data_IF_425171660630
#
_entry.id   IF_425171660630
#
_cell.length_a   1.000
_cell.length_b   1.000
_cell.length_c   1.000
_cell.angle_alpha   90.00
_cell.angle_beta   90.00
_cell.angle_gamma   90.00
#
_symmetry.space_group_name_H-M   'P 1'
#
loop_
_entity.id
_entity.type
_entity.pdbx_description
1 polymer ?
#
# COMPACT_ATOMS: atom_id res chain seq x y z
N UNK A 1 -1.66 -24.93 7.47
CA UNK A 1 -0.85 -23.86 7.10
C UNK A 1 -1.12 -23.16 6.03
N UNK A 2 -1.68 -24.07 4.74
CA UNK A 2 -2.14 -23.86 3.24
C UNK A 2 -3.48 -22.96 3.48
N UNK A 3 -4.49 -23.37 3.86
CA UNK A 3 -5.93 -23.22 3.75
C UNK A 3 -5.71 -21.62 5.42
N UNK A 4 -5.08 -21.33 5.55
CA UNK A 4 -4.94 -19.99 6.63
C UNK A 4 -4.35 -19.37 6.32
N UNK A 5 -2.85 -19.74 5.21
CA UNK A 5 -2.57 -19.03 4.47
C UNK A 5 -3.76 -18.24 3.21
N UNK A 6 -4.03 -18.48 2.85
CA UNK A 6 -5.60 -18.65 1.58
C UNK A 6 -6.54 -17.41 2.09
N UNK A 7 -7.03 -17.97 3.95
CA UNK A 7 -8.25 -17.55 3.92
C UNK A 7 -7.47 -15.87 4.65
N UNK A 8 -6.10 -15.77 4.66
CA UNK A 8 -5.49 -14.46 5.33
C UNK A 8 -5.41 -13.44 4.33
N UNK A 9 -4.79 -14.18 2.60
CA UNK A 9 -5.05 -13.28 1.56
C UNK A 9 -6.05 -12.99 1.01
N UNK A 10 -7.14 -13.43 1.60
CA UNK A 10 -8.33 -13.38 1.20
C UNK A 10 -8.87 -12.13 2.39
N UNK A 11 -8.77 -12.36 3.63
CA UNK A 11 -8.61 -11.18 4.52
C UNK A 11 -8.31 -9.86 4.53
N UNK A 12 -7.37 -9.72 3.93
CA UNK A 12 -6.10 -8.88 4.69
C UNK A 12 -5.93 -8.32 2.46
N UNK A 13 -6.17 -8.89 1.57
CA UNK A 13 -5.91 -8.23 0.10
C UNK A 13 -7.09 -6.50 0.28
N UNK A 14 -6.68 -5.38 0.33
CA UNK A 14 -7.16 -4.17 -0.13
C UNK A 14 -7.83 -4.49 -1.01
N UNK A 15 -9.29 -3.26 -1.01
CA UNK A 15 -10.06 -2.91 -2.33
C UNK A 15 -8.75 -2.30 -2.72
N UNK A 16 -8.12 -1.94 -4.39
CA UNK A 16 -7.64 -0.89 -4.70
C UNK A 16 -8.78 -0.02 -5.45
N UNK A 17 -8.95 1.19 -4.70
CA UNK A 17 -9.71 2.35 -5.67
C UNK A 17 -9.26 2.74 -6.55
N UNK A 18 -10.06 2.67 -7.64
CA UNK A 18 -9.25 3.13 -8.63
C UNK A 18 -10.24 4.89 -9.24
N UNK A 19 -9.59 5.76 -9.96
CA UNK A 19 -10.21 6.70 -9.89
C UNK A 19 -11.42 7.34 -10.86
N UNK A 20 -11.80 5.81 -11.76
CA UNK A 20 -12.85 6.13 -12.53
C UNK A 20 -13.27 4.16 -13.02
N UNK A 21 -14.52 3.84 -13.06
CA UNK A 21 -14.94 2.56 -13.49
C UNK A 21 -14.38 2.36 -15.32
N UNK A 22 -13.43 3.23 -15.75
CA UNK A 22 -13.13 2.84 -17.13
C UNK A 22 -11.46 2.52 -16.71
N UNK A 23 -10.68 3.62 -15.78
CA UNK A 23 -9.51 3.32 -15.36
C UNK A 23 -9.43 1.63 -14.58
N UNK A 24 -10.56 1.38 -13.89
CA UNK A 24 -10.72 0.05 -13.03
C UNK A 24 -10.46 -0.97 -13.91
N UNK A 25 -11.28 -0.85 -14.98
CA UNK A 25 -11.51 -1.79 -15.64
C UNK A 25 -10.36 -1.82 -16.92
N UNK A 26 -9.64 -0.73 -16.71
CA UNK A 26 -8.47 -0.60 -18.14
C UNK A 26 -7.34 -1.37 -17.22
N UNK A 27 -7.05 -1.32 -16.33
CA UNK A 27 -6.00 -1.43 -15.02
C UNK A 27 -6.54 -3.19 -14.72
N UNK A 28 -7.14 -3.55 -14.62
CA UNK A 28 -7.72 -4.78 -14.10
C UNK A 28 -8.01 -6.00 -15.42
N UNK A 29 -8.19 -5.54 -16.15
CA UNK A 29 -8.32 -6.38 -17.84
C UNK A 29 -7.03 -7.08 -18.30
N UNK A 30 -5.98 -7.09 -18.18
CA UNK A 30 -4.72 -7.35 -18.52
C UNK A 30 -4.36 -8.35 -17.52
N UNK A 31 -4.86 -7.93 -15.78
CA UNK A 31 -4.67 -8.94 -14.83
C UNK A 31 -5.38 -10.14 -14.89
N UNK A 32 -6.51 -9.78 -14.91
CA UNK A 32 -7.33 -11.30 -14.64
C UNK A 32 -6.93 -11.62 -16.06
N UNK A 33 -6.52 -11.50 -17.33
CA UNK A 33 -6.07 -12.48 -18.38
C UNK A 33 -4.81 -13.09 -18.21
N UNK A 34 -4.23 -12.64 -17.13
CA UNK A 34 -2.75 -13.41 -16.94
C UNK A 34 -2.56 -14.19 -16.07
N UNK A 35 -3.58 -13.82 -14.93
CA UNK A 35 -4.33 -14.80 -13.98
C UNK A 35 -4.67 -15.98 -14.56
N UNK A 36 -5.84 -16.00 -15.33
CA UNK A 36 -6.39 -17.20 -15.92
C UNK A 36 -5.81 -17.97 -16.57
N UNK A 37 -5.12 -17.19 -17.52
CA UNK A 37 -3.90 -18.51 -18.47
C UNK A 37 -2.47 -18.04 -18.26
N UNK A 38 -1.83 -18.15 -17.24
CA UNK A 38 -0.69 -17.64 -16.82
C UNK A 38 0.24 -18.79 -17.95
N UNK A 39 -0.09 -19.99 -18.38
CA UNK A 39 1.03 -20.45 -19.67
C UNK A 39 -0.35 -20.69 -21.03
N UNK A 40 0.18 -19.81 -21.70
CA UNK A 40 0.12 -20.21 -23.62
C UNK A 40 -1.14 -19.36 -23.62
N UNK A 41 -1.82 -18.07 -23.05
CA UNK A 41 -2.95 -18.08 -23.36
C UNK A 41 -3.29 -18.07 -25.15
N UNK A 42 -2.55 -18.26 -26.15
CA UNK A 42 -2.70 -18.67 -27.27
C UNK A 42 -3.34 -19.54 -27.58
N UNK A 43 -3.14 -20.96 -26.66
CA UNK A 43 -3.41 -22.10 -27.14
C UNK A 43 -4.72 -22.44 -26.19
N UNK A 44 -4.87 -22.16 -25.24
CA UNK A 44 -6.26 -22.34 -24.45
C UNK A 44 -6.76 -21.30 -25.02
N UNK A 45 -6.71 -19.86 -24.98
CA UNK A 45 -8.02 -18.92 -25.81
C UNK A 45 -8.32 -19.52 -26.71
N UNK A 46 -7.62 -19.63 -27.25
CA UNK A 46 -8.16 -20.33 -28.86
C UNK A 46 -9.08 -21.48 -28.56
N UNK A 47 -8.85 -22.13 -27.88
CA UNK A 47 -9.68 -23.53 -27.82
C UNK A 47 -11.11 -23.21 -27.01
N UNK A 48 -11.14 -21.69 -26.36
CA UNK A 48 -12.25 -21.61 -25.40
C UNK A 48 -12.87 -20.44 -26.63
N UNK A 49 -12.47 -19.81 -27.54
CA UNK A 49 -12.94 -19.68 -28.87
C UNK A 49 -13.48 -20.27 -29.55
N UNK A 50 -13.03 -21.31 -29.76
CA UNK A 50 -13.39 -22.32 -30.68
C UNK A 50 -14.95 -23.07 -29.78
N UNK A 51 -14.82 -23.01 -28.50
CA UNK A 51 -16.12 -23.50 -27.74
C UNK A 51 -16.89 -22.85 -27.86
N UNK A 52 -16.88 -21.28 -27.45
CA UNK A 52 -17.78 -19.95 -27.91
C UNK A 52 -18.41 -19.96 -29.07
N UNK A 53 -17.90 -20.55 -30.23
CA UNK A 53 -18.19 -20.19 -31.59
C UNK A 53 -18.62 -21.32 -32.28
N UNK A 54 -18.57 -22.28 -31.92
CA UNK A 54 -18.74 -23.31 -32.58
C UNK A 54 -18.69 -24.75 -31.77
N UNK A 55 -18.80 -24.69 -30.24
CA UNK A 55 -19.42 -25.25 -29.17
C UNK A 55 -20.77 -25.65 -29.89
N UNK A 56 -21.28 -27.00 -29.39
CA UNK A 56 -23.09 -27.06 -29.15
C UNK A 56 -23.60 -26.53 -28.24
N UNK A 57 -23.97 -25.81 -28.53
CA UNK A 57 -25.56 -25.03 -27.23
C UNK A 57 -26.36 -25.15 -27.46
N UNK A 58 -27.71 -25.22 -26.78
CA UNK A 58 -29.23 -25.51 -26.74
C UNK A 58 -29.94 -24.35 -27.19
N UNK A 59 -29.16 -23.31 -27.70
CA UNK A 59 -29.62 -22.11 -28.02
C UNK A 59 -28.64 -21.35 -28.81
N UNK A 60 -28.71 -20.43 -29.71
CA UNK A 60 -27.69 -19.79 -30.67
C UNK A 60 -27.28 -18.77 -28.98
N UNK A 61 -28.26 -18.25 -28.97
CA UNK A 61 -27.77 -17.43 -27.99
C UNK A 61 -27.39 -17.71 -26.49
N UNK A 62 -26.94 -18.86 -26.22
CA UNK A 62 -25.96 -18.85 -25.35
C UNK A 62 -24.73 -19.28 -25.20
N UNK A 63 -24.53 -18.68 -26.68
CA UNK A 63 -23.18 -18.67 -26.90
C UNK A 63 -22.92 -17.08 -26.83
N UNK A 64 -23.58 -16.40 -26.54
CA UNK A 64 -23.16 -14.76 -25.51
C UNK A 64 -23.12 -14.84 -24.09
N UNK A 65 -23.26 -15.63 -23.65
CA UNK A 65 -23.89 -15.92 -22.17
C UNK A 65 -21.99 -15.84 -21.57
N UNK A 66 -21.00 -15.69 -21.96
CA UNK A 66 -19.47 -16.13 -21.59
C UNK A 66 -19.31 -14.58 -21.81
N UNK A 67 -19.41 -13.80 -22.80
CA UNK A 67 -19.14 -12.46 -22.67
C UNK A 67 -19.63 -11.62 -22.15
N UNK A 68 -21.15 -11.80 -22.07
CA UNK A 68 -22.24 -10.99 -20.90
C UNK A 68 -21.70 -11.19 -19.55
N UNK A 69 -21.06 -12.30 -19.12
CA UNK A 69 -21.01 -12.90 -17.47
C UNK A 69 -19.12 -11.98 -17.35
N UNK A 70 -18.76 -12.48 -18.33
CA UNK A 70 -17.04 -12.00 -18.33
C UNK A 70 -17.42 -10.16 -18.41
N UNK A 71 -18.07 -9.44 -19.12
CA UNK A 71 -18.56 -7.96 -19.10
C UNK A 71 -19.15 -7.89 -17.19
N UNK A 72 -19.81 -8.60 -17.11
CA UNK A 72 -20.73 -8.25 -15.89
C UNK A 72 -20.12 -7.39 -14.76
N UNK A 73 -18.97 -8.02 -14.49
CA UNK A 73 -18.08 -7.49 -13.21
C UNK A 73 -17.61 -5.88 -13.73
N UNK A 74 -17.55 -5.97 -14.87
CA UNK A 74 -17.51 -4.52 -15.45
C UNK A 74 -17.80 -3.69 -15.86
N UNK A 75 -19.38 -3.89 -15.65
CA UNK A 75 -20.63 -3.51 -15.58
C UNK A 75 -20.87 -2.39 -14.55
N UNK A 76 -20.95 -3.54 -13.52
CA UNK A 76 -20.36 -3.36 -11.66
C UNK A 76 -19.59 -2.02 -11.57
N UNK A 77 -18.03 -2.59 -11.81
CA UNK A 77 -16.98 -1.40 -11.63
C UNK A 77 -17.44 -0.24 -12.42
N UNK A 78 -18.03 0.12 -13.50
CA UNK A 78 -17.94 1.53 -14.20
C UNK A 78 -19.55 1.63 -13.75
N UNK A 79 -20.68 1.14 -13.06
CA UNK A 79 -21.64 1.84 -12.94
C UNK A 79 -21.36 2.08 -11.14
N UNK A 80 -20.78 1.49 -10.23
CA UNK A 80 -20.31 1.71 -9.16
C UNK A 80 -19.35 2.59 -8.34
N UNK A 81 -18.27 2.03 -9.33
CA UNK A 81 -17.11 2.61 -9.28
C UNK A 81 -15.71 1.93 -7.90
N UNK A 82 -16.64 0.92 -7.83
CA UNK A 82 -16.08 -0.49 -6.99
C UNK A 82 -15.13 -1.25 -7.51
N UNK A 83 -14.26 -0.99 -7.47
CA UNK A 83 -12.59 -1.76 -7.64
C UNK A 83 -11.79 -2.74 -6.44
N UNK A 84 -11.56 -3.64 -6.74
CA UNK A 84 -10.98 -4.47 -6.00
C UNK A 84 -11.86 -5.50 -5.50
N UNK A 85 -12.72 -6.00 -6.31
CA UNK A 85 -13.12 -7.53 -5.74
C UNK A 85 -12.33 -8.67 -6.73
N UNK A 86 -11.29 -9.08 -6.30
CA UNK A 86 -10.36 -10.00 -6.89
C UNK A 86 -11.12 -11.60 -6.93
N UNK A 87 -12.15 -11.58 -7.28
CA UNK A 87 -13.21 -13.18 -6.78
C UNK A 87 -13.86 -13.06 -8.37
N UNK A 88 -14.08 -11.74 -9.25
CA UNK A 88 -14.86 -11.44 -10.50
C UNK A 88 -14.57 -12.88 -11.32
N UNK A 89 -12.91 -13.15 -11.62
CA UNK A 89 -12.71 -14.14 -12.30
C UNK A 89 -12.69 -15.94 -11.71
N UNK A 90 -13.09 -16.13 -10.22
CA UNK A 90 -13.60 -17.23 -9.94
C UNK A 90 -15.13 -17.26 -10.21
N UNK A 91 -16.09 -16.59 -10.65
CA UNK A 91 -17.39 -16.56 -10.95
C UNK A 91 -17.07 -16.81 -12.40
N UNK A 92 -16.33 -16.37 -12.84
CA UNK A 92 -15.98 -16.40 -14.75
C UNK A 92 -15.38 -17.74 -14.98
N UNK A 93 -14.61 -18.34 -14.09
CA UNK A 93 -13.90 -19.74 -13.92
C UNK A 93 -14.66 -20.63 -14.71
N UNK A 94 -15.97 -21.10 -13.91
CA UNK A 94 -16.69 -22.48 -14.40
C UNK A 94 -17.40 -22.62 -15.58
N UNK A 95 -17.23 -21.06 -16.01
CA UNK A 95 -17.57 -20.47 -17.47
C UNK A 95 -16.68 -20.83 -18.33
N UNK A 96 -15.27 -20.60 -17.84
CA UNK A 96 -14.20 -20.69 -18.80
C UNK A 96 -14.13 -21.93 -18.94
N UNK A 97 -14.05 -22.43 -18.08
CA UNK A 97 -14.17 -24.23 -18.23
C UNK A 97 -15.28 -25.06 -18.62
N UNK A 98 -16.23 -24.21 -19.04
CA UNK A 98 -17.25 -25.08 -19.44
C UNK A 98 -16.97 -24.58 -21.34
N UNK A 99 -16.69 -23.60 -21.21
CA UNK A 99 -16.40 -22.83 -22.74
C UNK A 99 -14.97 -23.90 -23.60
N UNK A 100 -13.99 -24.03 -22.60
CA UNK A 100 -12.80 -25.00 -22.70
C UNK A 100 -12.71 -26.19 -22.93
N UNK A 101 -13.98 -26.89 -22.27
CA UNK A 101 -14.07 -28.22 -22.24
C UNK A 101 -15.30 -28.25 -24.33
N UNK A 102 -15.89 -27.19 -24.24
CA UNK A 102 -16.61 -27.44 -25.30
C UNK A 102 -15.85 -27.45 -26.98
N UNK A 103 -14.61 -26.42 -26.41
CA UNK A 103 -13.54 -26.14 -27.10
C UNK A 103 -12.75 -27.15 -27.51
N UNK A 104 -12.50 -28.13 -26.53
CA UNK A 104 -11.68 -29.18 -26.82
C UNK A 104 -12.02 -30.64 -27.46
N UNK A 105 -13.24 -30.70 -26.94
CA UNK A 105 -14.53 -31.34 -28.08
C UNK A 105 -14.78 -31.31 -28.69
N UNK A 106 -14.95 -30.26 -29.68
CA UNK A 106 -14.69 -29.74 -30.98
C UNK A 106 -13.50 -29.69 -32.04
N UNK A 107 -12.34 -29.55 -30.98
CA UNK A 107 -11.24 -29.78 -31.76
C UNK A 107 -11.13 -30.75 -32.03
N UNK A 108 -10.91 -31.95 -31.08
CA UNK A 108 -10.97 -33.73 -31.31
C UNK A 108 -11.78 -33.87 -31.93
N UNK A 109 -13.30 -33.59 -32.32
CA UNK A 109 -14.03 -33.82 -33.72
C UNK A 109 -13.38 -33.48 -35.01
N UNK A 110 -12.58 -32.32 -35.40
CA UNK A 110 -12.49 -31.95 -36.41
C UNK A 110 -11.26 -32.32 -36.80
N UNK A 111 -10.14 -33.13 -35.68
CA UNK A 111 -8.62 -34.09 -35.67
C UNK A 111 -9.15 -34.83 -36.01
N UNK A 112 -10.67 -35.65 -35.43
CA UNK A 112 -10.99 -36.77 -36.03
C UNK A 112 -11.44 -37.27 -37.57
N UNK A 113 -12.49 -35.83 -38.10
CA UNK A 113 -12.92 -35.95 -39.10
C UNK A 113 -11.59 -35.44 -40.36
N UNK A 114 -10.58 -35.08 -39.91
CA UNK A 114 -9.13 -35.07 -41.10
C UNK A 114 -8.74 -36.15 -41.18
N UNK A 115 -8.65 -36.55 -39.85
CA UNK A 115 -7.44 -38.18 -39.76
C UNK A 115 -8.46 -39.39 -40.56
N UNK A 116 -9.86 -39.19 -40.76
CA UNK A 116 -10.74 -40.63 -40.83
C UNK A 116 -10.59 -41.00 -39.88
N UNK A 117 -10.22 -40.99 -38.70
CA UNK A 117 -10.43 -41.91 -37.19
C UNK A 117 -11.50 -41.51 -36.11
N UNK A 118 -12.44 -42.51 -36.35
CA UNK A 118 -13.91 -41.55 -34.93
C UNK A 118 -12.99 -41.98 -33.51
N UNK A 119 -12.50 -42.64 -33.22
CA UNK A 119 -11.49 -43.03 -32.01
C UNK A 119 -10.82 -42.05 -31.36
N UNK A 120 -10.01 -41.47 -32.73
CA UNK A 120 -9.19 -40.50 -32.62
C UNK A 120 -9.19 -38.77 -32.18
N UNK A 121 -10.34 -38.75 -31.99
CA UNK A 121 -10.68 -37.34 -31.86
C UNK A 121 -11.19 -37.51 -30.37
N UNK A 122 -11.64 -38.57 -29.29
CA UNK A 122 -11.75 -38.55 -28.16
C UNK A 122 -10.68 -38.81 -27.08
N UNK A 123 -9.39 -39.25 -27.92
CA UNK A 123 -8.07 -39.41 -27.85
C UNK A 123 -7.50 -38.27 -27.89
N UNK A 124 -7.51 -37.24 -28.80
CA UNK A 124 -6.95 -36.20 -28.93
C UNK A 124 -7.80 -34.82 -28.24
N UNK A 125 -9.06 -35.24 -27.84
CA UNK A 125 -9.76 -34.41 -26.72
C UNK A 125 -8.78 -34.36 -25.01
N UNK A 126 -9.05 -35.42 -24.88
CA UNK A 126 -8.28 -36.08 -23.47
C UNK A 126 -7.37 -35.64 -23.42
N UNK A 127 -6.02 -35.54 -24.72
CA UNK A 127 -4.80 -35.32 -24.40
C UNK A 127 -4.48 -34.17 -24.36
N UNK A 128 -5.32 -33.28 -24.97
CA UNK A 128 -5.27 -31.70 -24.91
C UNK A 128 -5.85 -31.61 -23.52
N UNK A 129 -6.55 -31.81 -22.73
CA UNK A 129 -7.23 -31.34 -21.78
C UNK A 129 -6.19 -32.04 -20.52
N UNK A 130 -5.34 -33.16 -20.84
CA UNK A 130 -4.04 -33.89 -19.43
C UNK A 130 -2.91 -32.78 -20.16
N UNK A 131 -2.45 -32.46 -21.25
CA UNK A 131 -1.65 -30.99 -21.42
C UNK A 131 -1.79 -29.97 -20.66
N UNK A 132 -3.35 -29.23 -20.53
CA UNK A 132 -3.49 -28.43 -19.93
C UNK A 132 -3.60 -28.53 -18.41
N UNK A 133 -3.98 -29.79 -18.01
CA UNK A 133 -4.12 -30.02 -16.53
C UNK A 133 -2.43 -29.82 -16.03
N UNK A 134 -1.55 -30.61 -16.98
CA UNK A 134 0.42 -30.40 -16.88
C UNK A 134 0.74 -29.49 -16.58
N UNK A 135 0.35 -28.29 -17.50
CA UNK A 135 0.72 -27.43 -17.62
C UNK A 135 0.62 -26.57 -16.25
N UNK A 136 -1.08 -26.66 -16.44
CA UNK A 136 -0.94 -25.72 -14.67
C UNK A 136 -0.55 -26.30 -13.82
N UNK A 137 -0.53 -27.62 -13.56
CA UNK A 137 0.09 -28.07 -12.33
C UNK A 137 1.48 -27.83 -12.32
N UNK A 138 2.07 -27.97 -13.58
CA UNK A 138 4.15 -27.20 -13.88
C UNK A 138 3.95 -25.91 -12.89
N UNK A 139 3.06 -25.25 -13.44
CA UNK A 139 2.96 -23.38 -13.20
C UNK A 139 2.57 -23.39 -11.85
N UNK A 140 1.60 -24.26 -10.90
CA UNK A 140 1.67 -24.41 -9.97
C UNK A 140 2.64 -25.53 -8.53
N UNK A 141 3.50 -25.77 -9.63
CA UNK A 141 4.36 -26.78 -8.63
C UNK A 141 5.66 -25.56 -8.57
N UNK A 142 6.00 -25.05 -9.64
CA UNK A 142 7.00 -24.55 -9.93
C UNK A 142 7.11 -23.08 -9.44
N UNK A 143 6.26 -22.38 -9.59
CA UNK A 143 6.07 -20.55 -9.90
C UNK A 143 5.08 -20.21 -8.62
N UNK A 144 4.14 -21.22 -8.05
CA UNK A 144 3.02 -20.80 -6.99
C UNK A 144 3.76 -21.39 -5.94
N UNK A 145 3.86 -23.03 -5.90
CA UNK A 145 4.32 -23.50 -4.82
C UNK A 145 5.41 -23.13 -4.04
N UNK A 146 6.36 -22.96 -4.54
CA UNK A 146 7.70 -22.57 -4.00
C UNK A 146 7.41 -21.22 -2.82
N UNK A 147 6.70 -20.30 -4.38
CA UNK A 147 6.58 -18.98 -3.42
C UNK A 147 5.86 -19.04 -1.69
N UNK A 148 4.75 -20.18 -1.77
CA UNK A 148 3.85 -20.10 -0.46
C UNK A 148 4.82 -21.43 0.25
N UNK A 149 5.49 -22.18 -0.33
CA UNK A 149 6.10 -23.51 1.10
C UNK A 149 7.14 -23.03 1.15
N UNK A 150 8.37 -22.15 0.72
CA UNK A 150 9.52 -21.52 0.97
C UNK A 150 8.88 -20.71 2.42
N UNK A 151 8.39 -20.57 3.05
CA UNK A 151 7.98 -19.88 4.06
C UNK A 151 7.10 -20.02 4.95
N UNK A 152 7.84 -20.00 5.98
CA UNK A 152 7.25 -20.67 7.39
C UNK A 152 6.67 -19.37 7.53
N UNK A 153 5.61 -19.13 7.31
CA UNK A 153 4.03 -18.05 7.61
C UNK A 153 4.17 -17.52 8.99
N UNK A 154 4.16 -18.87 9.62
CA UNK A 154 4.05 -19.01 11.38
C UNK A 154 5.10 -18.16 11.68
N UNK A 155 6.31 -18.44 11.44
CA UNK A 155 7.13 -18.05 12.36
C UNK A 155 7.20 -17.03 11.80
N UNK A 156 7.23 -16.27 10.70
CA UNK A 156 7.54 -15.02 10.24
C UNK A 156 6.38 -13.99 10.98
N UNK A 157 5.46 -14.50 11.22
CA UNK A 157 4.60 -13.70 12.04
C UNK A 157 4.42 -13.79 13.76
N UNK A 158 4.76 -15.08 14.08
CA UNK A 158 5.78 -14.80 15.43
C UNK A 158 6.96 -14.87 16.00
N UNK A 159 7.83 -14.05 15.03
CA UNK A 159 8.89 -13.17 14.97
C UNK A 159 8.25 -11.92 14.93
N UNK A 160 7.60 -11.32 13.61
CA UNK A 160 7.22 -10.28 13.57
C UNK A 160 6.29 -9.86 14.46
N UNK A 161 5.32 -10.57 15.83
CA UNK A 161 4.97 -9.93 16.36
C UNK A 161 5.84 -9.63 18.02
N UNK A 162 6.84 -10.59 18.12
CA UNK A 162 7.79 -10.69 18.96
C UNK A 162 8.55 -9.67 18.82
N UNK A 163 9.19 -9.30 17.65
CA UNK A 163 9.86 -8.04 17.61
C UNK A 163 9.07 -6.65 17.24
N UNK A 164 8.21 -6.23 17.02
CA UNK A 164 7.11 -5.16 17.04
C UNK A 164 6.72 -4.99 18.30
N UNK A 165 6.85 -3.76 18.98
CA UNK A 165 5.87 -3.16 20.19
C UNK A 165 4.52 -2.55 19.87
N UNK A 166 3.73 -2.50 20.47
CA UNK A 166 1.99 -1.50 20.14
C UNK A 166 2.51 -0.43 19.87
N UNK A 167 3.50 0.20 19.99
CA UNK A 167 3.46 1.58 19.56
C UNK A 167 4.32 1.94 18.69
N UNK A 168 5.45 0.62 17.74
CA UNK A 168 5.93 0.94 16.66
C UNK A 168 5.28 0.65 15.30
N UNK A 169 5.61 1.80 14.28
CA UNK A 169 5.38 2.64 13.31
C UNK A 169 5.80 1.42 12.32
N UNK A 170 5.05 0.35 11.35
CA UNK A 170 5.37 -0.54 10.32
C UNK A 170 5.49 0.50 9.12
N UNK A 171 6.64 0.36 8.12
CA UNK A 171 6.93 0.60 7.08
C UNK A 171 7.01 -0.84 6.49
N UNK A 172 7.04 -0.73 5.23
CA UNK A 172 7.18 -2.08 4.25
C UNK A 172 7.92 -1.36 2.74
N UNK A 173 9.07 -2.39 2.45
CA UNK A 173 9.46 -1.39 1.26
C UNK A 173 8.56 -2.21 -0.03
N UNK A 174 7.71 -3.16 0.03
CA UNK A 174 6.56 -3.54 -1.06
C UNK A 174 5.15 -3.98 -0.35
N UNK A 175 4.23 -3.51 -1.14
CA UNK A 175 3.21 -4.07 -0.93
C UNK A 175 2.81 -5.82 -0.44
N UNK A 176 3.97 -6.75 -1.01
CA UNK A 176 3.26 -8.03 -0.96
C UNK A 176 4.08 -8.61 0.49
N UNK A 177 5.04 -7.68 0.73
CA UNK A 177 5.44 -7.95 2.37
C UNK A 177 4.23 -7.92 3.39
N UNK A 178 3.46 -6.79 3.19
CA UNK A 178 2.05 -6.54 4.02
C UNK A 178 1.04 -8.04 4.45
N UNK A 179 0.87 -8.52 3.40
CA UNK A 179 0.12 -9.98 3.28
C UNK A 179 -0.42 -10.64 4.84
N UNK A 180 0.99 -10.40 5.50
CA UNK A 180 1.01 -11.22 7.39
C UNK A 180 1.20 -9.58 7.98
N UNK A 181 1.61 -8.46 7.72
CA UNK A 181 1.85 -7.55 8.01
C UNK A 181 0.52 -6.60 8.56
N UNK A 182 -0.56 -6.68 7.67
CA UNK A 182 -1.50 -5.54 7.86
C UNK A 182 -2.14 -5.15 9.30
N UNK A 183 -2.56 -6.80 10.17
CA UNK A 183 -2.97 -6.77 10.83
C UNK A 183 -2.29 -6.04 12.29
N UNK A 184 -1.07 -6.66 12.59
CA UNK A 184 -0.28 -5.44 13.36
C UNK A 184 0.22 -4.07 13.16
N UNK A 185 0.39 -3.74 11.58
CA UNK A 185 0.15 -2.35 11.18
C UNK A 185 -1.16 -1.25 11.88
N UNK A 186 -2.02 -2.06 11.27
CA UNK A 186 -3.44 -1.39 11.79
C UNK A 186 -3.69 -1.31 13.51
N UNK A 187 -3.27 -2.41 14.02
CA UNK A 187 -3.65 -2.23 15.77
C UNK A 187 -2.66 -1.52 15.76
N UNK A 188 -1.33 -1.48 15.70
CA UNK A 188 0.08 -0.28 16.21
C UNK A 188 -0.67 0.95 16.05
N UNK A 189 -1.14 1.41 14.56
CA UNK A 189 -1.31 3.10 14.24
C UNK A 189 -2.51 3.33 15.13
N UNK A 190 -3.48 2.04 15.41
CA UNK A 190 -5.14 2.51 16.18
C UNK A 190 -4.25 3.04 17.55
N UNK A 191 -3.30 2.35 18.13
CA UNK A 191 -2.97 2.20 19.21
C UNK A 191 -1.81 3.39 19.77
N UNK A 192 -0.91 3.97 18.50
CA UNK A 192 -0.15 5.32 18.41
C UNK A 192 -1.23 6.47 17.99
N UNK A 193 -2.69 6.26 18.01
CA UNK A 193 -3.41 6.97 17.57
C UNK A 193 -3.91 7.88 19.06
N UNK A 194 -4.73 6.60 19.50
CA UNK A 194 -5.15 6.36 20.97
C UNK A 194 -4.42 7.10 22.00
N UNK A 195 -2.95 6.88 21.94
CA UNK A 195 -1.90 6.82 23.31
C UNK A 195 -1.39 8.01 23.06
N UNK A 196 -1.07 8.17 22.01
CA UNK A 196 -0.26 9.80 21.38
C UNK A 196 0.88 9.23 21.65
N UNK A 197 1.61 8.36 21.03
CA UNK A 197 3.16 7.62 21.26
C UNK A 197 3.47 6.92 20.32
N UNK A 198 4.93 7.40 20.01
CA UNK A 198 5.57 6.67 18.95
C UNK A 198 6.99 5.67 19.59
N UNK A 199 6.98 4.80 19.69
CA UNK A 199 8.28 4.49 20.11
C UNK A 199 9.33 3.67 18.92
N UNK A 200 8.63 3.79 17.99
CA UNK A 200 9.93 4.03 16.92
C UNK A 200 9.25 3.36 15.57
N UNK A 201 10.22 3.88 14.60
CA UNK A 201 9.62 3.26 13.13
C UNK A 201 10.34 2.29 12.97
N UNK A 202 10.04 1.29 11.85
CA UNK A 202 10.51 -0.05 11.91
C UNK A 202 10.39 -0.09 10.40
N UNK A 203 11.26 -0.56 9.14
CA UNK A 203 11.36 -1.00 7.71
C UNK A 203 11.41 -2.44 8.26
N UNK A 204 10.62 -3.03 7.09
CA UNK A 204 9.79 -4.37 7.08
C UNK A 204 10.46 -4.54 5.18
N UNK A 205 11.20 -5.21 5.45
CA UNK A 205 12.00 -5.34 4.36
C UNK A 205 12.48 -6.96 3.59
N UNK A 206 12.94 -7.34 2.26
CA UNK A 206 13.74 -8.55 2.02
C UNK A 206 15.01 -8.82 1.85
N UNK A 207 15.90 -9.49 1.93
CA UNK A 207 17.29 -9.20 1.96
C UNK A 207 18.03 -9.27 0.18
N UNK A 208 16.59 -9.90 -0.63
CA UNK A 208 17.47 -9.79 -2.27
C UNK A 208 16.52 -8.28 -2.44
N UNK A 209 16.11 -7.31 -2.09
CA UNK A 209 15.60 -5.85 -2.49
C UNK A 209 16.52 -5.01 -1.61
N UNK A 210 16.89 -3.99 -2.63
CA UNK A 210 17.43 -2.33 -1.94
C UNK A 210 16.53 -1.76 -1.20
N UNK A 211 16.86 -1.26 -0.02
CA UNK A 211 16.09 -0.36 0.74
C UNK A 211 15.94 1.15 -0.29
N UNK A 212 16.47 1.28 -1.36
CA UNK A 212 16.12 1.99 -2.35
C UNK A 212 14.99 1.68 -2.70
N UNK A 213 14.28 0.66 -3.07
CA UNK A 213 12.86 -0.02 -3.27
C UNK A 213 11.89 1.06 -2.15
N UNK A 214 12.27 1.54 -0.75
CA UNK A 214 11.29 2.18 -0.07
C UNK A 214 10.90 3.36 -0.80
N UNK A 215 9.99 3.37 -1.21
CA UNK A 215 8.79 4.78 -2.03
C UNK A 215 8.34 5.13 -1.77
N UNK A 216 7.69 6.45 -1.66
CA UNK A 216 6.64 6.83 -0.72
C UNK A 216 6.24 8.15 -1.82
N UNK A 217 4.49 8.24 -1.73
CA UNK A 217 4.04 8.83 -2.91
C UNK A 217 3.49 9.69 -2.19
N UNK A 218 4.19 11.26 -2.44
CA UNK A 218 3.85 12.09 -2.14
C UNK A 218 3.12 13.76 -3.30
N UNK A 219 2.88 15.00 -3.08
CA UNK A 219 2.09 15.50 -3.83
C UNK A 219 2.50 15.49 -5.50
N UNK A 220 4.03 15.85 -5.40
CA UNK A 220 4.61 15.83 -6.45
C UNK A 220 4.84 14.61 -7.41
N UNK A 221 4.81 13.69 -6.74
CA UNK A 221 5.21 11.88 -7.37
C UNK A 221 5.99 11.41 -6.22
N UNK A 222 6.01 9.84 -6.48
CA UNK A 222 7.04 8.93 -5.89
C UNK A 222 8.22 9.38 -5.98
N UNK A 223 9.29 9.63 -4.73
CA UNK A 223 10.14 9.53 -4.35
C UNK A 223 11.00 8.80 -3.13
N UNK A 224 12.34 8.38 -3.37
CA UNK A 224 12.78 7.51 -2.35
C UNK A 224 13.20 8.22 -0.71
N UNK A 225 12.65 8.21 0.11
CA UNK A 225 12.62 8.60 1.39
C UNK A 225 14.12 8.15 2.26
N UNK A 226 14.26 7.06 2.38
CA UNK A 226 15.76 6.53 3.18
C UNK A 226 16.65 6.29 2.19
N UNK A 227 16.73 6.57 0.86
CA UNK A 227 18.13 6.00 -0.14
C UNK A 227 19.55 6.65 0.68
N UNK A 228 19.35 8.48 0.64
CA UNK A 228 20.25 8.84 0.88
C UNK A 228 21.00 8.63 1.93
N UNK A 229 20.30 8.09 3.11
CA UNK A 229 21.12 7.48 4.84
C UNK A 229 21.24 5.91 4.77
N UNK A 230 20.57 5.19 3.94
CA UNK A 230 20.95 3.74 3.57
C UNK A 230 21.60 3.19 2.37
N UNK A 231 22.43 3.04 2.26
CA UNK A 231 23.24 2.92 1.26
C UNK A 231 23.05 1.35 1.03
N UNK A 232 22.85 0.62 2.13
CA UNK A 232 22.84 -0.72 2.29
C UNK A 232 22.02 -1.43 3.47
N UNK A 233 21.83 -2.79 3.58
CA UNK A 233 21.13 -3.21 4.68
C UNK A 233 21.72 -3.10 6.26
N UNK A 234 21.62 -2.55 7.18
CA UNK A 234 22.19 -2.46 8.48
C UNK A 234 22.02 -3.93 9.20
N UNK A 235 23.50 -3.88 9.79
CA UNK A 235 23.93 -4.61 10.63
C UNK A 235 23.09 -4.58 11.98
N UNK A 236 21.86 -3.63 12.30
CA UNK A 236 20.25 -3.71 13.20
C UNK A 236 19.17 -4.23 12.92
N UNK A 237 19.57 -4.78 11.49
CA UNK A 237 18.28 -5.80 10.91
C UNK A 237 18.20 -7.10 11.70
N UNK A 238 17.04 -6.94 12.41
CA UNK A 238 15.98 -8.67 12.94
C UNK A 238 15.45 -9.27 11.90
N UNK A 239 16.34 -10.96 11.68
CA UNK A 239 15.62 -11.60 10.68
C UNK A 239 14.37 -11.93 11.15
N UNK A 240 13.43 -11.66 10.90
CA UNK A 240 11.88 -12.66 11.22
C UNK A 240 11.89 -13.61 10.74
N UNK A 241 12.39 -14.30 9.44
CA UNK A 241 12.20 -15.32 8.81
C UNK A 241 12.54 -15.80 7.38
N UNK A 242 13.51 -16.46 7.14
CA UNK A 242 14.15 -16.69 5.47
C UNK A 242 14.47 -15.90 4.76
N UNK A 243 14.20 -14.78 4.18
CA UNK A 243 14.39 -13.67 3.10
C UNK A 243 14.28 -12.37 3.55
N UNK A 244 12.99 -12.05 5.16
CA UNK A 244 12.65 -11.03 5.34
C UNK A 244 13.59 -10.57 6.58
N UNK A 245 13.42 -9.33 6.75
CA UNK A 245 14.16 -8.68 8.04
C UNK A 245 13.26 -7.52 8.36
N UNK A 246 13.48 -6.64 9.84
CA UNK A 246 13.03 -6.10 10.18
C UNK A 246 14.12 -4.90 10.59
N UNK A 247 14.37 -3.91 9.94
CA UNK A 247 15.36 -2.46 10.15
C UNK A 247 14.95 -1.34 11.31
N UNK A 248 14.72 -1.15 12.32
CA UNK A 248 14.72 -0.14 12.77
C UNK A 248 15.42 1.00 12.27
N UNK A 249 14.66 2.13 11.74
CA UNK A 249 15.00 3.51 11.71
C UNK A 249 14.98 4.36 12.45
N UNK A 250 14.92 4.74 13.50
CA UNK A 250 14.60 5.23 14.56
C UNK A 250 15.75 4.83 15.86
N UNK A 251 16.28 5.98 16.39
CA UNK A 251 17.53 5.68 17.52
C UNK A 251 16.84 5.24 18.94
N UNK A 252 15.10 5.38 18.53
CA UNK A 252 14.76 5.78 19.99
C UNK A 252 13.14 5.88 19.98
N UNK A 253 12.38 6.42 20.84
CA UNK A 253 10.90 6.90 20.71
C UNK A 253 10.96 8.44 20.22
N UNK A 254 9.72 8.48 19.44
CA UNK A 254 9.38 9.73 18.80
C UNK A 254 9.35 10.51 19.83
N UNK A 255 9.38 12.23 20.06
CA UNK A 255 8.71 13.31 20.46
C UNK A 255 7.00 13.97 19.86
N UNK A 256 5.94 13.68 20.71
CA UNK A 256 4.76 14.36 20.15
C UNK A 256 5.63 15.83 20.17
N UNK A 257 5.16 16.42 18.55
CA UNK A 257 4.97 17.94 18.90
C UNK A 257 3.45 18.81 19.04
N UNK A 258 2.44 18.02 19.05
CA UNK A 258 1.21 18.60 18.94
C UNK A 258 0.44 17.68 20.38
N UNK A 259 -0.01 18.80 20.71
CA UNK A 259 -0.83 18.55 21.63
C UNK A 259 -2.31 17.88 21.30
N UNK A 260 -3.27 17.33 22.29
CA UNK A 260 -4.50 16.85 22.04
C UNK A 260 -5.38 17.97 21.49
N UNK A 261 -6.61 17.75 20.80
CA UNK A 261 -7.39 18.84 20.27
C UNK A 261 -6.60 20.00 19.58
N UNK A 262 -5.13 19.65 19.20
CA UNK A 262 -4.64 20.90 18.18
C UNK A 262 -5.71 21.42 17.04
N UNK A 263 -6.41 20.76 15.90
CA UNK A 263 -7.66 20.74 14.88
C UNK A 263 -8.76 21.73 15.84
N UNK A 264 -9.20 21.74 16.70
CA UNK A 264 -10.11 22.66 17.21
C UNK A 264 -9.31 23.79 18.04
N UNK A 265 -8.08 23.95 18.34
CA UNK A 265 -7.59 25.18 19.62
C UNK A 265 -6.77 25.83 18.17
N UNK A 266 -5.54 25.50 17.61
CA UNK A 266 -4.94 25.72 16.54
C UNK A 266 -5.89 27.19 16.36
N UNK A 267 -4.88 28.49 15.73
CA UNK A 267 -5.21 29.39 15.26
C UNK A 267 -5.33 29.31 13.34
N UNK A 268 -5.69 28.41 12.51
CA UNK A 268 -5.91 28.31 11.63
C UNK A 268 -6.23 29.62 10.93
N UNK A 269 -5.10 29.85 9.88
CA UNK A 269 -5.27 31.12 8.28
C UNK A 269 -5.61 30.06 7.17
N UNK A 270 -7.00 30.87 6.34
CA UNK A 270 -6.17 30.38 4.94
C UNK A 270 -4.94 30.78 4.43
N UNK A 271 -4.48 30.05 3.49
CA UNK A 271 -2.99 30.14 2.60
C UNK A 271 -3.69 30.62 1.06
N UNK A 272 -4.46 29.68 0.77
CA UNK A 272 -4.51 29.50 -0.94
C UNK A 272 -6.03 28.86 -0.94
N UNK A 273 -6.41 29.71 -1.94
CA UNK A 273 -8.10 29.13 -2.56
C UNK A 273 -9.19 29.83 -1.84
N UNK A 274 -10.64 29.62 -2.04
CA UNK A 274 -11.79 30.40 -1.60
C UNK A 274 -12.40 28.89 -0.70
N UNK A 275 -12.83 28.78 0.52
CA UNK A 275 -13.27 28.07 1.37
C UNK A 275 -13.77 28.21 2.83
N UNK A 276 -14.21 27.49 3.42
CA UNK A 276 -14.32 27.52 4.51
C UNK A 276 -14.07 26.51 5.38
N UNK A 277 -13.28 26.95 6.76
CA UNK A 277 -13.19 26.34 7.67
C UNK A 277 -13.69 26.31 9.26
N UNK A 278 -13.75 25.11 9.94
CA UNK A 278 -14.74 25.68 11.18
C UNK A 278 -14.79 23.96 12.03
N UNK A 279 -15.20 24.40 13.36
CA UNK A 279 -14.92 23.07 14.22
C UNK A 279 -16.54 22.24 13.48
N UNK A 280 -16.37 20.78 13.27
CA UNK A 280 -17.00 19.91 12.85
C UNK A 280 -18.11 19.68 13.29
N UNK A 281 -19.53 18.98 13.10
CA UNK A 281 -20.38 18.68 13.68
C UNK A 281 -20.39 17.41 13.69
N UNK A 282 -19.44 16.91 13.25
CA UNK A 282 -19.27 15.16 13.27
C UNK A 282 -18.39 14.84 14.36
N UNK A 283 -19.31 13.59 15.27
CA UNK A 283 -18.28 13.46 16.87
C UNK A 283 -16.36 12.83 16.06
N UNK A 284 -15.94 13.45 16.61
CA UNK A 284 -14.43 13.05 17.01
C UNK A 284 -14.48 12.08 17.17
N UNK A 285 -13.05 10.94 16.47
CA UNK A 285 -12.42 9.84 16.77
C UNK A 285 -11.43 10.53 18.29
N UNK A 286 -10.74 11.27 18.67
CA UNK A 286 -10.43 11.81 19.99
C UNK A 286 -10.98 12.71 20.42
N UNK A 287 -10.70 13.04 21.36
CA UNK A 287 -10.98 14.47 21.75
C UNK A 287 -12.26 14.79 21.79
N UNK A 288 -12.07 16.37 21.72
CA UNK A 288 -13.74 17.02 21.81
C UNK A 288 -13.68 17.54 20.73
N UNK A 289 -13.55 17.73 19.03
CA UNK A 289 -14.17 17.98 18.17
C UNK A 289 -13.37 17.60 17.19
N UNK A 290 -13.38 18.08 15.76
CA UNK A 290 -12.73 17.92 14.83
C UNK A 290 -12.56 18.88 13.96
N UNK A 291 -11.79 19.16 12.99
CA UNK A 291 -11.60 20.58 11.59
C UNK A 291 -12.52 20.22 10.58
N UNK A 292 -13.77 20.73 10.39
CA UNK A 292 -13.81 20.85 8.93
C UNK A 292 -13.63 21.52 7.57
N UNK A 293 -13.09 21.06 6.59
CA UNK A 293 -13.02 21.74 5.18
C UNK A 293 -13.40 21.55 4.43
N UNK A 294 -14.29 22.68 3.89
CA UNK A 294 -14.89 22.75 2.62
C UNK A 294 -14.67 24.11 1.59
N UNK A 295 -14.65 23.25 -0.09
CA UNK A 295 -14.03 24.34 -0.83
C UNK A 295 -15.31 24.09 -1.86
N UNK A 296 -15.70 25.10 -3.08
CA UNK A 296 -16.51 25.22 -3.86
C UNK A 296 -16.01 24.45 -4.56
N UNK A 297 -16.38 24.36 -6.42
CA UNK A 297 -15.84 23.67 -7.66
C UNK A 297 -14.69 24.45 -8.04
N UNK A 298 -14.35 25.35 -7.63
CA UNK A 298 -13.51 26.61 -7.73
C UNK A 298 -12.35 26.17 -7.87
N UNK A 299 -11.73 25.66 -6.52
CA UNK A 299 -10.34 26.12 -5.99
C UNK A 299 -9.85 25.31 -5.47
N UNK A 300 -8.50 24.67 -4.89
CA UNK A 300 -8.21 23.72 -3.98
C UNK A 300 -8.23 24.90 -3.05
N UNK A 301 -8.60 24.19 -1.22
CA UNK A 301 -8.47 25.01 -0.46
C UNK A 301 -7.58 24.60 0.53
N UNK A 302 -6.73 25.85 1.25
CA UNK A 302 -5.91 25.45 2.00
C UNK A 302 -5.38 26.46 3.43
N UNK A 303 -5.71 25.96 4.67
CA UNK A 303 -5.56 26.62 5.95
C UNK A 303 -3.91 26.13 6.51
N UNK A 304 -3.49 26.89 7.18
CA UNK A 304 -2.06 26.78 7.73
C UNK A 304 -2.46 27.13 9.67
N UNK A 305 -1.85 26.55 10.29
CA UNK A 305 -1.45 26.59 11.43
C UNK A 305 -0.21 26.65 12.07
N UNK A 306 0.29 27.55 12.92
CA UNK A 306 1.51 27.68 13.85
C UNK A 306 1.33 25.71 14.86
N UNK A 307 2.89 24.98 14.94
CA UNK A 307 2.94 24.39 15.83
C UNK A 307 3.80 25.27 16.86
N UNK A 308 2.94 24.96 18.25
CA UNK A 308 3.84 25.47 19.46
C UNK A 308 5.52 25.17 19.73
N UNK A 309 5.58 26.49 19.68
CA UNK A 309 7.44 25.96 20.47
C UNK A 309 8.76 25.87 19.26
N UNK A 310 9.68 25.79 19.51
CA UNK A 310 11.28 25.53 18.56
C UNK A 310 11.24 24.43 18.37
N UNK A 311 11.18 24.08 16.99
CA UNK A 311 12.07 22.68 16.41
C UNK A 311 13.85 23.00 16.43
N UNK A 312 13.97 22.13 17.64
CA UNK A 312 16.01 22.06 17.33
C UNK A 312 15.77 20.47 17.29
N UNK A 313 17.09 20.59 16.04
CA UNK A 313 16.95 19.17 15.55
C UNK A 313 18.65 18.82 15.21
N UNK A 314 19.42 17.80 15.86
CA UNK A 314 20.90 17.84 16.10
C UNK A 314 21.63 16.60 15.02
N UNK A 315 20.85 15.71 14.01
CA UNK A 315 21.09 15.19 13.31
C UNK A 315 19.83 14.52 12.31
N UNK A 316 19.91 14.51 11.28
CA UNK A 316 18.75 13.98 10.21
C UNK A 316 17.57 13.18 11.32
N UNK A 317 16.52 13.89 10.90
CA UNK A 317 15.51 12.90 12.49
C UNK A 317 14.09 12.70 11.01
N UNK A 318 13.40 11.44 11.17
CA UNK A 318 12.02 11.28 10.58
C UNK A 318 11.24 11.51 11.24
N UNK A 319 10.24 12.71 10.73
CA UNK A 319 8.79 13.32 11.12
C UNK A 319 8.05 12.56 10.26
N UNK A 320 6.91 11.99 11.41
CA UNK A 320 5.68 11.15 11.29
C UNK A 320 4.44 12.17 11.34
N UNK A 321 3.72 12.32 10.28
CA UNK A 321 2.47 13.17 10.43
C UNK A 321 1.30 12.40 10.32
N UNK A 322 0.64 11.73 10.92
CA UNK A 322 -0.74 11.09 10.89
C UNK A 322 -1.88 12.28 11.59
N UNK A 323 -3.24 11.65 10.69
CA UNK A 323 -4.56 11.88 11.09
C UNK A 323 -5.59 10.89 10.88
N UNK A 324 -6.54 11.16 11.36
CA UNK A 324 -7.72 10.45 10.41
C UNK A 324 -8.47 11.46 10.04
N UNK A 325 -9.12 11.07 8.61
CA UNK A 325 -9.94 12.10 7.99
C UNK A 325 -11.40 11.31 7.73
N UNK A 326 -12.32 12.10 7.48
CA UNK A 326 -14.00 11.69 7.45
C UNK A 326 -14.20 12.49 6.12
N UNK A 327 -14.77 11.98 4.91
CA UNK A 327 -15.17 12.97 3.79
C UNK A 327 -16.89 13.07 4.16
N UNK A 328 -17.25 14.38 3.71
CA UNK A 328 -18.59 14.32 3.65
C UNK A 328 -19.10 14.34 2.04
N UNK A 329 -18.22 14.86 1.48
CA UNK A 329 -18.04 15.00 -0.24
C UNK A 329 -17.05 14.92 -0.62
N UNK A 330 -16.69 13.73 -1.43
CA UNK A 330 -15.24 13.57 -2.00
C UNK A 330 -15.67 13.09 -3.60
N UNK A 331 -15.19 13.97 -4.49
CA UNK A 331 -15.14 14.17 -6.26
C UNK A 331 -14.43 12.75 -6.79
N UNK A 332 -12.56 13.34 -6.36
CA UNK A 332 -11.93 12.66 -6.88
C UNK A 332 -10.99 11.51 -5.58
N UNK A 333 -10.39 10.72 -6.38
CA UNK A 333 -9.48 9.88 -5.62
C UNK A 333 -8.00 10.97 -4.89
N UNK A 334 -8.24 12.27 -4.75
CA UNK A 334 -7.42 13.02 -4.43
C UNK A 334 -6.73 12.38 -2.75
N UNK A 335 -5.42 12.97 -3.05
CA UNK A 335 -4.88 12.76 -1.79
C UNK A 335 -5.48 14.18 -0.88
N UNK A 336 -6.09 14.58 0.14
CA UNK A 336 -5.93 15.55 0.37
C UNK A 336 -4.25 16.02 1.18
N UNK A 337 -4.56 17.10 0.60
CA UNK A 337 -2.82 17.87 0.70
C UNK A 337 -2.30 18.31 2.40
N UNK A 338 -1.57 17.80 2.77
CA UNK A 338 -0.88 17.50 3.93
C UNK A 338 0.57 17.78 3.86
N UNK A 339 0.91 19.11 4.24
CA UNK A 339 2.40 19.04 4.38
C UNK A 339 2.91 20.11 5.82
N UNK A 340 4.22 20.06 6.02
CA UNK A 340 4.82 20.61 7.00
C UNK A 340 5.55 22.03 6.28
N UNK A 341 5.47 23.46 6.88
CA UNK A 341 6.50 24.37 6.36
C UNK A 341 7.44 24.48 7.66
N UNK A 342 8.70 24.63 7.20
CA UNK A 342 9.51 25.16 8.35
C UNK A 342 10.44 26.39 7.92
N UNK A 343 10.55 27.09 9.18
CA UNK A 343 11.38 28.50 8.71
C UNK A 343 12.52 28.41 9.76
N UNK A 344 13.65 28.64 8.76
CA UNK A 344 14.66 28.68 9.82
C UNK A 344 15.07 29.44 10.52
N UNK A 345 14.85 29.29 11.86
CA UNK A 345 15.32 30.65 12.49
C UNK A 345 16.77 30.94 12.51
N UNK A 346 17.67 30.51 11.84
CA UNK A 346 19.13 30.52 11.36
C UNK A 346 18.87 31.87 10.37
N UNK A 347 17.90 31.51 9.13
CA UNK A 347 17.91 32.53 8.06
C UNK A 347 16.43 32.85 7.78
N UNK A 348 16.10 34.00 8.32
CA UNK A 348 14.90 34.51 8.58
C UNK A 348 14.37 34.98 7.34
N UNK A 349 13.06 34.52 7.07
CA UNK A 349 12.55 34.73 5.66
C UNK A 349 12.40 33.20 4.68
N UNK A 350 13.39 32.48 4.92
CA UNK A 350 13.46 31.06 3.82
C UNK A 350 12.33 30.32 4.96
N UNK A 351 11.12 30.39 4.17
CA UNK A 351 10.34 28.61 4.45
C UNK A 351 10.36 28.03 3.48
N UNK A 352 10.60 26.84 3.61
CA UNK A 352 10.84 25.27 3.24
C UNK A 352 9.60 24.90 3.61
N UNK A 353 8.69 24.43 2.31
CA UNK A 353 8.41 22.67 2.52
C UNK A 353 8.84 21.60 2.53
N UNK A 354 8.31 20.59 3.45
CA UNK A 354 8.65 19.42 3.93
C UNK A 354 8.11 18.60 2.55
N UNK A 355 9.25 18.15 1.74
CA UNK A 355 8.48 16.79 0.81
C UNK A 355 7.85 15.18 2.05
N UNK A 356 6.56 15.18 2.38
CA UNK A 356 5.85 14.44 2.96
C UNK A 356 5.34 13.01 2.11
N UNK A 357 5.46 11.66 1.88
CA UNK A 357 5.25 10.87 1.51
C UNK A 357 4.08 9.75 1.81
N UNK A 358 3.27 9.55 1.59
CA UNK A 358 1.97 8.73 2.12
C UNK A 358 2.82 7.59 2.08
N UNK A 359 2.18 6.75 3.51
CA UNK A 359 2.95 5.32 3.91
C UNK A 359 1.60 4.49 3.35
N UNK A 360 1.76 3.61 2.74
CA UNK A 360 0.69 2.62 2.50
C UNK A 360 0.08 2.67 1.76
N UNK A 361 -0.62 3.66 0.33
CA UNK A 361 -1.42 4.37 -0.02
C UNK A 361 -2.57 3.32 -0.71
N UNK A 362 -2.27 1.52 -0.44
CA UNK A 362 -3.42 0.83 -0.74
C UNK A 362 -4.19 -0.27 0.33
N UNK A 363 -3.50 0.24 1.76
CA UNK A 363 -3.84 -0.36 3.13
C UNK A 363 -3.99 0.64 3.96
N UNK A 364 -5.49 0.54 4.04
CA UNK A 364 -6.78 1.72 5.03
C UNK A 364 -6.72 0.91 6.26
N UNK A 365 -6.42 1.59 7.12
CA UNK A 365 -6.98 1.45 8.70
C UNK A 365 -7.65 2.57 9.32
N UNK A 366 -8.63 2.40 9.86
CA UNK A 366 -9.79 2.54 10.15
C UNK A 366 -9.79 3.21 12.11
N UNK A 367 -10.00 4.02 12.27
CA UNK A 367 -10.39 5.03 13.28
C UNK A 367 -11.61 5.06 14.00
N UNK A 368 -12.35 4.00 14.61
CA UNK A 368 -13.96 4.39 15.13
C UNK A 368 -14.06 5.37 15.72
N UNK A 369 -15.14 6.22 15.02
CA UNK A 369 -15.09 7.65 16.12
C UNK A 369 -16.50 7.22 17.16
N UNK A 370 -16.53 8.03 18.13
CA UNK A 370 -17.62 7.68 19.34
C UNK A 370 -19.19 7.14 18.52
N UNK A 371 -19.59 7.26 17.83
CA UNK A 371 -20.62 7.10 17.43
C UNK A 371 -20.43 5.91 15.92
N UNK A 372 -19.91 4.86 16.02
CA UNK A 372 -18.70 3.84 14.83
C UNK A 372 -18.85 4.02 13.77
N UNK A 373 -18.66 5.51 13.62
CA UNK A 373 -18.43 6.82 12.43
C UNK A 373 -16.49 6.06 11.70
N UNK A 374 -16.52 4.91 10.66
CA UNK A 374 -15.21 5.00 9.94
C UNK A 374 -14.38 6.30 10.10
N UNK A 375 -13.48 6.40 10.49
CA UNK A 375 -12.50 7.55 9.90
C UNK A 375 -10.92 6.46 9.27
N UNK A 376 -10.81 7.49 8.19
CA UNK A 376 -9.66 6.40 7.56
C UNK A 376 -8.40 7.55 8.45
N UNK A 377 -7.16 6.76 8.79
CA UNK A 377 -5.96 7.08 9.36
C UNK A 377 -5.17 7.25 7.80
N UNK A 378 -4.16 8.16 8.51
CA UNK A 378 -3.38 8.52 7.21
C UNK A 378 -2.24 8.85 7.93
N UNK A 379 -1.19 8.22 7.20
CA UNK A 379 0.41 8.33 7.84
C UNK A 379 1.45 9.14 6.77
N UNK A 380 2.21 10.00 7.42
CA UNK A 380 3.22 10.67 5.94
C UNK A 380 4.70 10.54 6.82
N UNK A 381 5.66 10.73 6.04
CA UNK A 381 6.88 10.18 6.29
C UNK A 381 7.47 11.50 6.05
N UNK A 382 8.72 12.01 6.36
CA UNK A 382 9.59 12.74 6.34
C UNK A 382 10.72 12.81 6.43
N UNK A 383 11.86 13.43 6.12
CA UNK A 383 13.32 13.64 6.42
C UNK A 383 13.37 14.95 7.06
N UNK A 384 13.86 15.65 8.17
CA UNK A 384 14.09 17.28 8.48
C UNK A 384 15.58 17.09 8.88
N UNK A 385 16.25 17.69 8.07
CA UNK A 385 17.75 18.00 8.33
C UNK A 385 17.72 18.90 10.11
N UNK A 386 19.07 18.84 10.38
CA UNK A 386 19.58 19.16 11.67
C UNK A 386 19.01 20.96 11.52
N UNK A 387 18.93 21.40 12.67
CA UNK A 387 18.45 22.95 12.83
C UNK A 387 17.63 23.41 13.74
N UNK A 388 17.42 24.29 13.89
CA UNK A 388 16.46 25.25 14.34
C UNK A 388 15.31 25.94 13.63
N UNK A 389 13.90 25.23 13.46
CA UNK A 389 13.03 25.47 13.14
C UNK A 389 11.23 26.06 13.66
N UNK A 390 10.73 27.42 13.26
CA UNK A 390 9.58 27.80 13.34
C UNK A 390 8.99 26.11 12.67
N UNK A 391 7.46 25.65 12.83
CA UNK A 391 6.82 25.10 12.41
C UNK A 391 5.57 25.42 12.46
N UNK A 392 5.12 25.08 11.08
CA UNK A 392 3.61 25.12 10.73
C UNK A 392 3.14 24.20 9.59
N UNK A 393 1.97 23.54 9.94
CA UNK A 393 1.36 22.84 9.58
C UNK A 393 0.24 23.00 8.52
N UNK A 394 -0.11 22.39 7.35
CA UNK A 394 -0.75 22.91 6.23
C UNK A 394 -1.74 21.89 5.83
N UNK A 395 -3.10 22.01 5.76
CA UNK A 395 -3.91 21.03 5.60
C UNK A 395 -5.03 21.28 4.91
N UNK A 396 -5.36 21.02 3.56
CA UNK A 396 -5.71 21.22 2.37
C UNK A 396 -7.22 20.33 1.64
N UNK A 397 -8.33 20.72 1.23
CA UNK A 397 -8.77 20.10 0.44
C UNK A 397 -9.10 20.31 -0.94
N UNK A 398 -9.20 19.34 -1.96
CA UNK A 398 -9.18 19.55 -3.29
C UNK A 398 -10.88 19.78 -3.48
N UNK A 399 -10.79 21.00 -4.32
CA UNK A 399 -11.72 21.30 -5.00
C UNK A 399 -13.12 20.81 -5.24
N UNK A 400 -14.13 21.46 -4.82
CA UNK A 400 -14.96 20.50 -4.88
C UNK A 400 -15.97 19.70 -3.84
N UNK A 401 -14.84 19.34 -3.00
CA UNK A 401 -14.62 18.32 -1.77
C UNK A 401 -15.12 18.95 -0.04
N UNK A 402 -15.77 17.98 0.56
CA UNK A 402 -15.55 18.48 1.85
C UNK A 402 -14.98 17.36 2.97
N UNK A 403 -14.28 17.76 3.50
CA UNK A 403 -13.89 16.79 5.04
C UNK A 403 -13.21 17.20 6.02
N UNK A 404 -13.63 16.20 7.11
CA UNK A 404 -13.03 16.33 8.47
C UNK A 404 -11.87 15.55 8.64
N UNK A 405 -10.73 16.30 9.64
CA UNK A 405 -9.67 16.32 9.86
C UNK A 405 -9.83 16.21 11.55
N UNK A 406 -9.58 14.89 12.28
CA UNK A 406 -8.96 14.74 13.57
C UNK A 406 -7.81 14.29 14.14
N UNK A 407 -7.77 13.70 14.92
CA UNK A 407 -6.24 13.22 15.96
C UNK A 407 -5.04 13.42 14.80
N UNK A 408 -5.10 14.52 14.50
CA UNK A 408 -3.53 14.97 14.10
C UNK A 408 -2.43 14.86 15.28
N UNK A 409 -1.22 14.17 14.71
CA UNK A 409 -0.39 13.88 15.16
C UNK A 409 1.12 14.41 14.53
N UNK A 410 1.71 14.82 15.38
CA UNK A 410 3.51 14.96 14.42
C UNK A 410 4.50 14.48 15.95
N UNK A 411 4.95 13.44 15.56
CA UNK A 411 6.29 12.79 15.64
C UNK A 411 6.97 13.41 15.46
N UNK A 412 8.46 13.65 15.84
CA UNK A 412 9.99 13.34 15.40
C UNK A 412 10.76 12.61 16.32
N UNK A 413 11.66 11.66 15.61
CA UNK A 413 12.59 11.09 16.10
C UNK A 413 13.90 11.11 15.48
N UNK A 414 15.15 10.71 16.08
CA UNK A 414 16.11 11.11 15.57
C UNK A 414 16.40 9.96 14.15
N UNK A 415 16.79 10.21 13.39
CA UNK A 415 17.16 8.76 12.30
C UNK A 415 18.31 8.03 12.68
N UNK A 416 18.19 6.35 13.23
CA UNK A 416 19.20 5.77 13.29
C UNK A 416 20.51 5.37 12.54
N UNK A 417 21.86 6.28 12.85
CA UNK A 417 22.77 6.89 12.04
C UNK A 417 22.90 5.13 11.54
N UNK A 418 23.56 4.77 10.41
CA UNK A 418 24.10 3.91 9.54
C UNK A 418 25.81 4.82 9.68
N UNK A 419 27.16 3.97 10.26
CA UNK A 419 28.16 4.54 10.12
C UNK A 419 27.87 4.99 8.64
N UNK A 420 28.39 6.50 8.36
CA UNK A 420 29.41 7.05 7.50
C UNK A 420 30.61 5.91 6.99
N UNK A 421 30.71 5.86 5.20
CA UNK A 421 31.50 4.70 4.84
C UNK A 421 33.05 5.75 5.12
N UNK A 422 34.36 4.99 5.92
CA UNK A 422 34.82 5.70 7.07
C UNK A 422 35.80 6.56 5.75
N UNK A 423 35.85 7.19 6.42
CA UNK A 423 37.22 8.11 5.83
C UNK A 423 38.08 7.34 6.27
N UNK A 424 38.83 6.72 5.25
CA UNK A 424 40.51 5.90 5.41
C UNK A 424 41.01 7.17 5.69
N UNK A 425 41.76 7.73 6.79
CA UNK A 425 42.74 8.93 7.10
C UNK A 425 42.66 8.88 8.58
N UNK A 426 43.94 8.72 8.44
CA UNK A 426 44.54 8.83 10.19
C UNK A 426 44.61 7.64 11.37
N UNK A 427 45.09 6.77 10.91
CA UNK A 427 45.88 5.70 12.25
C UNK A 427 47.09 6.92 12.22
N UNK A 428 47.10 7.77 13.42
CA UNK A 428 48.49 8.16 13.47
C UNK A 428 48.96 6.86 14.36
N UNK A 429 50.05 6.27 13.95
CA UNK A 429 51.09 5.65 14.24
C UNK A 429 51.96 6.26 14.43
N UNK A 430 52.15 7.32 15.70
CA UNK A 430 53.54 8.03 16.15
C UNK A 430 53.60 8.05 17.63
N UNK A 431 54.24 7.49 18.43
CA UNK A 431 54.95 7.66 20.13
C UNK A 431 55.47 6.93 20.30
N UNK A 432 56.77 7.21 19.63
CA UNK A 432 58.08 6.48 20.49
C UNK A 432 58.78 7.05 21.69
N UNK A 433 59.75 6.12 22.18
CA UNK A 433 60.71 5.79 23.06
C UNK A 433 60.13 6.32 24.79
N UNK A 434 60.96 5.58 25.47
CA UNK A 434 61.84 5.00 25.92
C UNK A 434 62.43 4.51 26.98
N UNK A 435 63.13 3.46 27.02
CA UNK A 435 63.93 3.19 28.20
C UNK A 435 64.79 4.28 28.73
N UNK A 436 64.96 4.54 30.06
CA UNK A 436 66.43 4.76 30.70
C UNK A 436 65.71 4.90 32.30
N UNK A 437 66.68 4.29 33.17
CA UNK A 437 66.31 4.00 34.40
C UNK A 437 66.40 2.80 34.94
#
# INVERSE_FOLDING_TARGET
>A
PVWESLREVVLNHPPVAYSSGFEAARHLLPGIGSLIFPFAPGVFGFLILIGVGFGETRKPDDRWLPVFIFLLPFAGVLLFNIAGYPRNYLFNFPLFMIFLALGTHQAGHRLASILLRPGVGTMAATGLVLLYLAGNLTVLLRDHYPKVAGHDAQAFKQSLKASLGPHDLLCATHPELYLYAVNPYRKNLTAIMKDNRLDGIRLLGSHHRNLNAFQVRGETGTFALLSPFFPGTPNTAVDLSGEKFLLPLTAGPARSLLKEDFETKAPWRPVMGHGRYRESPLPAPSGNGALLLQTDAESDFLVEAPVPGILEVNAPSLVAVMRAEAYLRKQAPTLPFTTLAFEDLSRPGETHLLNLGLLHDGVQAEWMGKNEEPWTLRVFLGVVPPGRYGLKIRMGVARGETVNYDGLRVFIAPLLAVGAPGRNGDIAIGGAGGMKG
#
